data_IF_969834893725
#
_entry.id   IF_969834893725
#
_cell.length_a   1.000
_cell.length_b   1.000
_cell.length_c   1.000
_cell.angle_alpha   90.00
_cell.angle_beta   90.00
_cell.angle_gamma   90.00
#
_symmetry.space_group_name_H-M   'P 1'
#
loop_
_entity.id
_entity.type
_entity.pdbx_description
1 polymer ?
#
# COMPACT_ATOMS: atom_id res chain seq x y z
N UNK A 1 -21.22 10.91 -30.81
CA UNK A 1 -19.99 9.95 -30.40
C UNK A 1 -19.58 10.74 -29.36
N UNK A 2 -19.07 12.19 -29.53
CA UNK A 2 -18.29 12.88 -28.50
C UNK A 2 -18.98 12.90 -27.19
N UNK A 3 -20.10 13.17 -27.12
CA UNK A 3 -20.62 12.82 -25.84
C UNK A 3 -20.69 11.40 -24.75
N UNK A 4 -20.36 10.55 -25.46
CA UNK A 4 -20.24 9.69 -24.91
C UNK A 4 -19.02 8.74 -24.23
N UNK A 5 -17.94 9.25 -25.32
CA UNK A 5 -16.36 9.23 -24.16
C UNK A 5 -16.17 9.86 -23.22
N UNK A 6 -16.64 11.16 -23.52
CA UNK A 6 -16.67 11.94 -21.74
C UNK A 6 -17.69 11.84 -20.45
N UNK A 7 -18.48 10.90 -20.61
CA UNK A 7 -19.74 9.96 -20.06
C UNK A 7 -18.63 8.63 -19.48
N UNK A 8 -17.82 8.13 -20.49
CA UNK A 8 -17.13 6.78 -19.79
C UNK A 8 -15.61 7.17 -19.27
N UNK A 9 -15.03 8.57 -19.05
CA UNK A 9 -14.17 8.95 -19.13
C UNK A 9 -14.20 9.42 -17.75
N UNK A 10 -15.66 10.20 -17.18
CA UNK A 10 -16.27 10.50 -15.94
C UNK A 10 -16.17 9.32 -14.82
N UNK A 11 -16.93 8.11 -15.94
CA UNK A 11 -17.04 7.27 -14.20
C UNK A 11 -16.23 6.35 -14.30
N UNK A 12 -14.94 6.58 -14.91
CA UNK A 12 -13.72 5.91 -14.37
C UNK A 12 -12.61 6.47 -13.62
N UNK A 13 -12.67 7.61 -13.67
CA UNK A 13 -12.23 8.55 -12.70
C UNK A 13 -13.00 8.55 -11.37
N UNK A 14 -14.14 8.37 -11.39
CA UNK A 14 -15.05 8.20 -9.96
C UNK A 14 -14.75 6.56 -9.68
N UNK A 15 -14.78 6.01 -9.96
CA UNK A 15 -14.31 4.25 -9.85
C UNK A 15 -12.97 4.40 -8.86
N UNK A 16 -11.64 5.02 -9.54
CA UNK A 16 -10.42 4.67 -9.29
C UNK A 16 -10.24 5.57 -7.42
N UNK A 17 -10.99 7.03 -7.15
CA UNK A 17 -10.75 7.37 -6.33
C UNK A 17 -11.21 6.46 -4.77
N UNK A 18 -12.25 5.82 -4.92
CA UNK A 18 -13.26 4.94 -3.96
C UNK A 18 -12.46 3.81 -3.29
N UNK A 19 -11.01 2.56 -4.05
CA UNK A 19 -10.30 2.10 -2.78
C UNK A 19 -9.44 2.50 -2.34
N UNK A 20 -9.08 3.73 -2.06
CA UNK A 20 -7.94 4.33 -1.35
C UNK A 20 -8.45 5.30 0.46
N UNK A 21 -10.03 5.59 -0.28
CA UNK A 21 -10.07 6.51 1.19
C UNK A 21 -10.39 5.50 2.01
N UNK A 22 -10.49 4.75 2.00
CA UNK A 22 -11.44 3.88 3.37
C UNK A 22 -10.16 3.53 4.47
N UNK A 23 -9.17 3.48 4.89
CA UNK A 23 -8.20 3.78 5.23
C UNK A 23 -7.90 4.93 6.10
N UNK A 24 -8.20 6.02 5.40
CA UNK A 24 -8.10 7.26 5.97
C UNK A 24 -9.18 8.04 7.21
N UNK A 25 -9.90 6.84 6.70
CA UNK A 25 -11.07 7.38 7.72
C UNK A 25 -10.70 6.97 9.43
N UNK A 26 -10.83 5.62 9.12
CA UNK A 26 -10.53 4.98 10.82
C UNK A 26 -9.24 5.27 11.26
N UNK A 27 -8.37 6.07 10.46
CA UNK A 27 -7.17 6.50 10.90
C UNK A 27 -7.30 7.77 11.64
N UNK A 28 -7.93 8.57 10.62
CA UNK A 28 -8.74 9.97 11.05
C UNK A 28 -9.22 9.92 12.35
N UNK A 29 -10.58 9.43 12.75
CA UNK A 29 -11.27 8.88 14.09
C UNK A 29 -9.88 8.62 15.00
N UNK A 30 -8.77 7.70 14.68
CA UNK A 30 -7.81 7.56 15.94
C UNK A 30 -7.28 8.45 16.54
N UNK A 31 -6.61 9.57 15.46
CA UNK A 31 -6.21 10.78 15.38
C UNK A 31 -6.75 11.47 16.14
N UNK A 32 -7.90 12.34 15.86
CA UNK A 32 -8.83 12.71 16.28
C UNK A 32 -9.01 12.09 18.23
N UNK A 33 -9.10 11.16 18.00
CA UNK A 33 -9.28 10.34 19.38
C UNK A 33 -8.22 10.58 20.37
N UNK A 34 -7.40 10.30 19.68
CA UNK A 34 -5.77 10.63 20.45
C UNK A 34 -5.41 12.37 20.87
N UNK A 35 -5.81 13.08 19.85
CA UNK A 35 -6.10 14.72 19.78
C UNK A 35 -6.74 15.35 21.81
N UNK A 36 -8.48 14.54 21.29
CA UNK A 36 -9.32 14.96 22.60
C UNK A 36 -9.22 14.12 23.90
N UNK A 37 -8.21 13.03 23.57
CA UNK A 37 -7.60 12.31 25.31
C UNK A 37 -6.53 13.58 25.42
N UNK A 38 -5.46 13.87 25.35
CA UNK A 38 -4.48 14.62 25.19
C UNK A 38 -5.17 16.08 26.03
N UNK A 39 -6.15 16.56 25.47
CA UNK A 39 -7.14 17.67 25.93
C UNK A 39 -7.85 17.00 27.00
N UNK A 40 -8.17 16.14 27.35
CA UNK A 40 -8.68 15.33 28.84
C UNK A 40 -7.48 15.07 29.46
N UNK A 41 -6.53 14.93 29.54
CA UNK A 41 -5.63 15.12 30.32
C UNK A 41 -5.34 16.44 30.75
N UNK A 42 -4.99 17.58 29.74
CA UNK A 42 -5.03 18.75 30.29
C UNK A 42 -5.79 19.71 30.93
N UNK A 43 -6.85 19.35 30.66
CA UNK A 43 -8.24 19.46 31.72
C UNK A 43 -8.51 19.16 32.99
N UNK A 44 -7.68 17.58 33.24
CA UNK A 44 -7.86 16.95 34.36
C UNK A 44 -6.47 17.61 35.04
N UNK A 45 -5.42 18.13 34.24
CA UNK A 45 -4.19 18.71 35.42
C UNK A 45 -4.62 20.30 35.90
N UNK A 46 -5.22 20.71 35.60
CA UNK A 46 -6.00 21.67 35.47
C UNK A 46 -7.33 21.93 36.74
N UNK A 47 -7.17 21.02 37.02
CA UNK A 47 -8.42 20.42 37.99
C UNK A 47 -10.08 20.72 37.47
N UNK A 48 -10.04 20.44 36.08
CA UNK A 48 -11.26 20.44 35.12
C UNK A 48 -11.80 19.41 35.02
N UNK A 49 -12.08 18.43 36.29
CA UNK A 49 -12.61 17.15 36.32
C UNK A 49 -14.16 16.88 35.87
N UNK A 50 -14.91 17.66 35.18
CA UNK A 50 -15.96 17.48 34.58
C UNK A 50 -16.06 17.38 33.47
N UNK A 51 -14.98 18.61 33.20
CA UNK A 51 -14.90 18.68 31.36
C UNK A 51 -13.91 17.23 30.84
N UNK A 52 -12.88 17.39 31.73
CA UNK A 52 -11.99 16.10 31.13
C UNK A 52 -12.84 15.08 31.19
N UNK A 53 -13.60 14.72 32.38
CA UNK A 53 -14.54 13.16 31.93
C UNK A 53 -15.37 13.34 30.97
N UNK A 54 -15.99 14.76 30.54
CA UNK A 54 -16.80 14.38 29.13
C UNK A 54 -15.86 14.32 27.92
N UNK A 55 -14.49 14.91 27.79
CA UNK A 55 -13.82 14.46 27.19
C UNK A 55 -13.31 13.29 26.72
N UNK A 56 -13.34 12.75 27.65
CA UNK A 56 -12.39 10.77 28.22
C UNK A 56 -13.59 10.24 26.96
N UNK A 57 -14.76 10.34 27.53
CA UNK A 57 -16.10 9.53 27.09
C UNK A 57 -16.29 9.81 25.47
N UNK A 58 -16.03 11.26 25.09
CA UNK A 58 -16.05 11.41 23.51
C UNK A 58 -14.75 10.43 23.12
N UNK A 59 -13.38 11.06 23.82
CA UNK A 59 -12.16 9.80 22.56
C UNK A 59 -12.47 8.53 22.77
N UNK A 60 -13.18 8.04 23.57
CA UNK A 60 -13.78 6.54 23.69
C UNK A 60 -15.23 6.69 22.60
N UNK A 61 -16.09 7.45 22.37
CA UNK A 61 -16.95 7.12 21.26
C UNK A 61 -16.24 7.27 19.95
N UNK A 62 -15.16 8.24 19.79
CA UNK A 62 -14.53 8.33 18.20
C UNK A 62 -13.75 6.61 18.29
N UNK A 63 -12.74 6.42 19.20
CA UNK A 63 -11.86 4.98 19.22
C UNK A 63 -13.44 3.84 18.78
N UNK A 64 -14.33 4.08 19.82
CA UNK A 64 -15.71 2.79 19.19
C UNK A 64 -16.01 2.88 17.91
N UNK A 65 -16.01 3.82 17.11
CA UNK A 65 -16.94 4.50 15.77
C UNK A 65 -15.59 4.10 14.99
N UNK A 66 -14.20 4.27 15.04
CA UNK A 66 -13.48 3.56 14.41
C UNK A 66 -13.39 1.98 14.38
N UNK A 67 -13.58 1.41 15.31
CA UNK A 67 -13.48 -0.27 15.33
C UNK A 67 -14.83 -0.48 14.89
N UNK A 68 -15.76 0.16 14.44
CA UNK A 68 -17.03 -0.69 14.03
C UNK A 68 -17.02 0.16 12.16
N UNK A 69 -16.27 1.34 11.99
CA UNK A 69 -15.46 1.31 10.66
C UNK A 69 -14.34 0.27 10.28
N UNK A 70 -13.64 -0.48 11.00
CA UNK A 70 -12.88 -1.76 11.04
C UNK A 70 -13.46 -2.82 10.59
N UNK A 71 -14.22 -3.01 11.38
CA UNK A 71 -15.14 -4.06 11.64
C UNK A 71 -16.09 -4.35 10.35
N UNK A 72 -16.56 -3.70 9.79
CA UNK A 72 -17.10 -3.27 8.17
C UNK A 72 -16.64 -3.40 7.16
N UNK A 73 -15.57 -2.35 7.06
CA UNK A 73 -14.53 -2.47 5.92
C UNK A 73 -13.87 -4.14 6.14
N UNK A 74 -13.06 -4.76 7.30
CA UNK A 74 -12.86 -6.02 6.95
C UNK A 74 -13.91 -7.31 6.23
N UNK A 75 -15.16 -6.56 6.38
CA UNK A 75 -16.38 -7.49 6.10
C UNK A 75 -17.22 -7.19 4.78
N UNK A 76 -16.07 -6.15 3.71
CA UNK A 76 -16.47 -6.35 2.38
C UNK A 76 -16.24 -8.01 2.29
N UNK A 77 -17.23 -8.99 1.08
CA UNK A 77 -17.23 -10.06 1.30
C UNK A 77 -15.82 -10.09 0.52
N UNK A 78 -15.05 -10.85 0.77
CA UNK A 78 -13.65 -11.22 0.22
C UNK A 78 -13.92 -12.01 -1.44
N UNK A 79 -13.43 -11.06 -2.36
CA UNK A 79 -13.71 -11.92 -3.91
C UNK A 79 -13.62 -13.27 -3.77
N UNK A 80 -13.04 -13.84 -3.05
CA UNK A 80 -12.80 -15.18 -3.18
C UNK A 80 -14.43 -16.04 -2.38
N UNK A 81 -14.84 -15.58 -1.65
CA UNK A 81 -15.81 -15.65 -1.16
C UNK A 81 -16.91 -15.46 -2.05
N UNK A 82 -17.48 -14.27 -2.62
CA UNK A 82 -18.21 -14.15 -3.70
C UNK A 82 -17.89 -15.13 -4.88
N UNK A 83 -16.60 -15.33 -5.13
CA UNK A 83 -16.46 -16.47 -6.18
C UNK A 83 -16.85 -17.87 -5.81
N UNK A 84 -16.97 -18.11 -4.36
CA UNK A 84 -16.94 -19.51 -4.04
C UNK A 84 -17.92 -19.43 -4.03
N UNK A 85 -19.17 -18.37 -3.63
CA UNK A 85 -20.89 -18.79 -3.61
C UNK A 85 -21.36 -18.73 -5.08
N UNK A 86 -20.71 -18.32 -6.19
CA UNK A 86 -21.21 -18.01 -7.39
C UNK A 86 -20.54 -19.73 -7.61
N UNK A 87 -19.43 -20.22 -7.45
CA UNK A 87 -19.51 -21.56 -7.47
C UNK A 87 -20.80 -22.59 -7.32
N UNK A 88 -20.62 -22.51 -6.01
CA UNK A 88 -22.04 -23.12 -5.34
C UNK A 88 -23.24 -23.28 -6.44
N UNK A 89 -23.52 -21.70 -6.39
CA UNK A 89 -24.70 -21.38 -7.71
C UNK A 89 -24.72 -22.28 -8.59
N UNK A 90 -23.43 -22.00 -9.37
CA UNK A 90 -23.48 -22.78 -10.55
C UNK A 90 -23.37 -24.45 -10.55
N UNK A 91 -22.81 -24.85 -9.39
CA UNK A 91 -23.41 -25.89 -8.91
C UNK A 91 -24.61 -26.52 -9.17
N UNK A 92 -25.25 -25.61 -8.57
CA UNK A 92 -26.87 -25.83 -7.84
C UNK A 92 -27.52 -26.11 -9.77
N UNK A 93 -27.34 -25.34 -10.14
CA UNK A 93 -27.67 -24.85 -11.65
C UNK A 93 -27.37 -25.88 -12.38
N UNK A 94 -26.02 -26.41 -12.37
CA UNK A 94 -25.48 -27.38 -13.75
C UNK A 94 -26.50 -28.91 -12.93
N UNK A 95 -26.33 -29.13 -11.90
CA UNK A 95 -27.34 -30.40 -11.22
C UNK A 95 -29.30 -29.97 -12.16
N UNK A 96 -29.59 -29.48 -11.97
CA UNK A 96 -31.48 -28.88 -12.62
C UNK A 96 -30.94 -29.07 -14.24
N UNK A 97 -29.78 -28.58 -14.63
CA UNK A 97 -29.54 -28.61 -16.52
C UNK A 97 -29.32 -30.23 -16.86
N UNK A 98 -28.26 -31.32 -15.47
CA UNK A 98 -28.35 -32.63 -16.10
C UNK A 98 -30.09 -33.07 -15.62
N UNK A 99 -30.64 -32.78 -14.57
CA UNK A 99 -32.08 -33.63 -14.54
C UNK A 99 -32.82 -32.91 -15.66
N UNK A 100 -32.70 -31.74 -16.12
CA UNK A 100 -33.99 -31.47 -17.34
C UNK A 100 -33.30 -32.14 -18.74
N UNK A 101 -32.22 -32.59 -18.83
CA UNK A 101 -31.34 -33.00 -19.77
C UNK A 101 -30.82 -32.28 -20.99
N UNK A 102 -30.42 -30.88 -20.32
CA UNK A 102 -30.30 -30.07 -21.24
C UNK A 102 -29.00 -29.50 -21.54
N UNK A 103 -28.69 -30.59 -22.56
CA UNK A 103 -26.98 -30.33 -22.49
C UNK A 103 -26.19 -29.18 -23.38
N UNK A 104 -26.91 -28.10 -23.68
CA UNK A 104 -26.33 -27.01 -24.02
C UNK A 104 -26.37 -26.36 -22.85
N UNK A 105 -27.29 -26.14 -22.30
CA UNK A 105 -26.87 -25.75 -20.76
C UNK A 105 -26.36 -26.09 -20.42
N UNK A 106 -26.13 -27.32 -20.26
CA UNK A 106 -25.17 -27.84 -19.30
C UNK A 106 -23.34 -27.58 -20.12
N UNK A 107 -23.30 -27.52 -20.63
CA UNK A 107 -22.05 -27.03 -21.49
C UNK A 107 -21.40 -25.61 -21.31
N UNK A 108 -22.50 -24.40 -21.40
CA UNK A 108 -22.65 -23.26 -21.13
C UNK A 108 -22.20 -23.49 -19.62
N UNK A 109 -22.91 -23.71 -18.89
CA UNK A 109 -22.74 -23.92 -17.19
C UNK A 109 -21.11 -23.95 -16.86
N UNK A 110 -20.72 -25.25 -17.69
CA UNK A 110 -19.52 -25.58 -17.37
C UNK A 110 -18.43 -25.10 -17.75
N UNK A 111 -18.58 -24.00 -18.19
CA UNK A 111 -17.37 -23.14 -19.10
C UNK A 111 -17.64 -22.09 -18.17
N UNK A 112 -18.93 -21.15 -17.47
CA UNK A 112 -18.78 -20.45 -16.54
C UNK A 112 -18.01 -20.93 -15.55
N UNK A 113 -18.29 -22.23 -14.82
CA UNK A 113 -17.19 -23.18 -13.92
C UNK A 113 -15.80 -22.80 -13.62
N UNK A 114 -15.39 -22.97 -15.04
CA UNK A 114 -13.94 -22.93 -15.53
C UNK A 114 -13.45 -21.68 -15.12
N UNK A 115 -13.96 -20.33 -15.96
CA UNK A 115 -13.69 -19.40 -15.41
C UNK A 115 -13.62 -18.75 -14.19
N UNK A 116 -14.76 -19.20 -13.52
CA UNK A 116 -14.51 -18.93 -12.14
C UNK A 116 -14.05 -19.49 -11.44
N UNK A 117 -13.74 -20.93 -11.40
CA UNK A 117 -12.34 -21.48 -10.96
C UNK A 117 -11.02 -20.48 -10.72
N UNK A 118 -10.99 -20.71 -12.65
CA UNK A 118 -9.64 -20.21 -12.70
C UNK A 118 -9.31 -18.63 -12.07
N UNK A 119 -10.61 -17.73 -12.22
CA UNK A 119 -10.30 -16.61 -11.04
C UNK A 119 -9.73 -16.72 -9.89
N UNK A 120 -10.63 -17.77 -9.16
CA UNK A 120 -10.38 -18.17 -7.62
C UNK A 120 -8.98 -18.66 -7.58
N UNK A 121 -8.21 -19.39 -8.96
CA UNK A 121 -6.68 -19.73 -8.91
C UNK A 121 -5.84 -18.86 -8.55
N UNK A 122 -6.12 -17.32 -9.57
CA UNK A 122 -5.15 -16.38 -9.45
C UNK A 122 -5.40 -15.71 -8.31
N UNK A 123 -6.39 -15.63 -7.73
CA UNK A 123 -6.73 -14.94 -6.31
C UNK A 123 -5.69 -15.64 -5.57
N UNK A 124 -5.71 -16.75 -4.99
CA UNK A 124 -5.38 -17.92 -4.41
C UNK A 124 -3.04 -17.64 -4.57
N UNK A 125 -3.02 -17.44 -5.63
CA UNK A 125 -1.78 -17.51 -6.57
C UNK A 125 -1.03 -16.49 -5.67
N UNK A 126 -1.57 -14.88 -5.92
CA UNK A 126 -1.25 -13.48 -5.87
C UNK A 126 -1.61 -13.16 -4.21
N UNK A 127 -2.56 -13.56 -3.72
CA UNK A 127 -2.87 -13.55 -2.29
C UNK A 127 -1.82 -14.01 -1.57
N UNK A 128 -0.82 -15.58 -1.78
CA UNK A 128 -0.57 -16.02 -0.83
C UNK A 128 1.13 -15.31 -1.46
N UNK A 129 1.47 -14.96 -2.08
CA UNK A 129 2.78 -14.10 -2.44
C UNK A 129 3.14 -13.15 -1.22
N UNK A 130 2.95 -13.38 -0.15
CA UNK A 130 2.87 -12.16 1.08
C UNK A 130 4.66 -12.91 0.99
N UNK A 131 5.58 -13.74 0.35
CA UNK A 131 6.72 -14.30 1.09
C UNK A 131 7.44 -13.01 1.41
N UNK A 132 8.02 -13.29 2.52
CA UNK A 132 8.81 -12.04 3.19
C UNK A 132 10.39 -12.42 2.44
N UNK A 133 10.79 -12.10 1.39
CA UNK A 133 12.32 -12.04 1.21
C UNK A 133 12.89 -12.88 2.14
N UNK A 134 13.42 -14.09 2.17
CA UNK A 134 14.20 -14.91 3.06
C UNK A 134 15.53 -14.70 1.80
N UNK A 135 16.02 -13.22 1.76
CA UNK A 135 17.31 -13.32 1.43
C UNK A 135 18.30 -13.96 2.48
N UNK A 136 18.62 -15.07 1.55
CA UNK A 136 20.19 -15.47 1.68
C UNK A 136 21.10 -14.91 0.72
N UNK A 137 22.08 -14.47 1.14
CA UNK A 137 23.28 -13.90 0.23
C UNK A 137 23.56 -13.67 -0.94
N UNK A 138 23.98 -12.10 -0.55
CA UNK A 138 25.11 -11.49 -2.21
C UNK A 138 24.32 -11.26 -2.94
N UNK A 139 23.14 -10.85 -2.82
CA UNK A 139 22.05 -10.07 -3.87
C UNK A 139 22.34 -8.57 -3.91
N UNK A 140 22.97 -7.51 -5.11
CA UNK A 140 22.98 -6.17 -4.93
C UNK A 140 22.03 -5.59 -4.25
N UNK A 141 21.77 -4.62 -3.26
CA UNK A 141 20.91 -3.96 -2.88
C UNK A 141 19.73 -4.03 -2.98
N UNK A 142 18.52 -4.87 -2.73
CA UNK A 142 17.30 -4.50 -2.81
C UNK A 142 16.64 -3.47 -4.10
N UNK A 143 17.08 -2.47 -3.33
CA UNK A 143 16.44 -1.08 -4.03
C UNK A 143 17.19 -1.43 -5.57
N UNK A 144 18.03 -1.71 -5.88
CA UNK A 144 18.10 -1.37 -7.48
C UNK A 144 17.28 -2.59 -8.25
N UNK A 145 16.84 -3.71 -7.92
CA UNK A 145 16.46 -4.47 -8.63
C UNK A 145 14.95 -4.06 -8.12
N UNK A 146 14.31 -3.55 -7.24
CA UNK A 146 12.96 -2.86 -7.21
C UNK A 146 13.24 -1.61 -8.57
N UNK A 147 13.83 -0.70 -8.31
CA UNK A 147 14.15 0.10 -9.66
C UNK A 147 14.48 -0.91 -11.13
N UNK A 148 14.83 -1.88 -11.12
CA UNK A 148 14.60 -2.13 -12.65
C UNK A 148 13.26 -3.01 -12.61
N UNK A 149 12.36 -2.94 -11.93
CA UNK A 149 11.15 -3.71 -11.83
C UNK A 149 10.14 -2.69 -12.13
N UNK A 150 10.04 -1.37 -10.95
CA UNK A 150 9.56 -0.32 -11.86
C UNK A 150 9.73 0.42 -13.33
N UNK A 151 11.00 0.67 -13.51
CA UNK A 151 11.04 0.82 -14.97
C UNK A 151 10.51 -0.09 -16.04
N UNK A 152 10.29 -1.31 -15.80
CA UNK A 152 9.50 -2.23 -16.58
C UNK A 152 8.04 -2.04 -16.53
N UNK A 153 7.46 -1.56 -15.50
CA UNK A 153 5.94 -1.44 -15.39
C UNK A 153 5.77 0.24 -15.69
N UNK A 154 6.75 1.38 -15.56
CA UNK A 154 6.41 1.82 -16.52
C UNK A 154 6.37 1.97 -18.02
N UNK A 155 7.46 1.24 -18.91
CA UNK A 155 7.33 0.81 -20.16
C UNK A 155 5.79 0.27 -20.38
N UNK A 156 5.37 -0.09 -19.82
CA UNK A 156 4.22 -1.69 -19.93
C UNK A 156 2.98 0.28 -20.02
N UNK A 157 3.47 0.71 -18.80
CA UNK A 157 2.19 2.27 -19.19
C UNK A 157 2.02 3.05 -20.08
N UNK A 158 3.62 3.25 -20.44
CA UNK A 158 3.59 3.88 -21.63
C UNK A 158 3.18 3.73 -22.94
N UNK A 159 3.31 2.41 -23.19
CA UNK A 159 2.45 1.23 -24.62
C UNK A 159 1.00 1.50 -23.92
N UNK A 160 0.80 0.87 -22.99
CA UNK A 160 -0.80 1.50 -22.56
C UNK A 160 -1.03 2.70 -23.20
N UNK A 161 -1.07 3.82 -22.18
CA UNK A 161 -0.73 5.11 -22.90
C UNK A 161 -1.36 5.77 -24.21
N UNK A 162 0.09 4.95 -25.12
CA UNK A 162 0.12 5.04 -26.38
C UNK A 162 -1.16 4.49 -27.26
N UNK A 163 -1.38 3.54 -26.83
CA UNK A 163 -2.61 2.46 -27.20
C UNK A 163 -4.08 3.45 -26.87
N UNK A 164 -3.80 4.33 -26.21
CA UNK A 164 -5.38 5.15 -25.69
C UNK A 164 -4.87 6.03 -26.45
N UNK A 165 -3.58 6.61 -27.15
CA UNK A 165 -3.82 7.89 -27.76
C UNK A 165 -3.18 9.33 -27.20
N UNK A 166 -2.95 9.13 -25.76
CA UNK A 166 -2.51 9.71 -25.12
C UNK A 166 -1.05 10.31 -24.80
N UNK A 167 -0.77 10.48 -26.43
CA UNK A 167 0.84 10.45 -26.43
C UNK A 167 1.47 11.62 -25.66
N UNK A 168 1.17 12.65 -25.59
CA UNK A 168 2.10 13.58 -24.58
C UNK A 168 2.35 13.14 -23.25
N UNK A 169 1.44 12.35 -22.67
CA UNK A 169 1.35 12.10 -21.37
C UNK A 169 2.89 10.79 -21.29
N UNK A 170 2.45 9.76 -22.25
CA UNK A 170 3.39 8.53 -22.97
C UNK A 170 5.07 9.13 -23.01
N UNK A 171 4.87 9.96 -23.24
CA UNK A 171 6.49 10.52 -24.34
C UNK A 171 7.00 11.28 -22.37
N UNK A 172 6.72 11.49 -22.05
CA UNK A 172 7.11 12.39 -20.32
C UNK A 172 7.47 11.13 -19.44
N UNK A 173 6.09 10.09 -19.67
CA UNK A 173 6.62 8.92 -19.05
C UNK A 173 8.15 8.10 -19.50
N UNK A 174 7.93 7.69 -20.59
CA UNK A 174 9.05 7.24 -21.53
C UNK A 174 10.14 8.02 -20.84
N UNK A 175 10.39 9.69 -20.90
CA UNK A 175 11.65 10.31 -20.84
C UNK A 175 11.92 9.50 -19.08
N UNK A 176 10.64 9.73 -18.01
CA UNK A 176 11.25 9.39 -16.97
C UNK A 176 11.66 7.88 -16.47
N UNK A 177 11.38 7.12 -17.36
CA UNK A 177 12.29 5.48 -17.52
C UNK A 177 13.08 6.15 -17.74
N UNK A 178 13.55 6.42 -19.16
CA UNK A 178 14.96 6.77 -19.41
C UNK A 178 15.91 7.27 -18.83
N UNK A 179 15.96 8.28 -17.63
CA UNK A 179 16.24 8.69 -16.99
C UNK A 179 16.43 7.58 -15.68
N UNK A 180 15.50 7.19 -15.37
CA UNK A 180 15.53 5.92 -13.88
C UNK A 180 16.64 5.05 -14.51
N UNK A 181 16.56 4.22 -15.85
CA UNK A 181 17.68 3.41 -16.54
C UNK A 181 18.76 3.46 -16.77
N UNK A 182 19.00 4.95 -16.89
CA UNK A 182 20.44 5.94 -16.64
C UNK A 182 21.18 5.27 -15.34
N UNK A 183 20.46 5.92 -14.47
CA UNK A 183 20.61 6.24 -12.90
C UNK A 183 20.45 4.65 -12.42
N UNK A 184 20.01 3.58 -13.11
CA UNK A 184 19.66 1.97 -12.35
C UNK A 184 21.53 1.58 -13.25
N UNK A 185 21.51 1.63 -14.51
CA UNK A 185 22.88 1.47 -15.12
C UNK A 185 24.17 1.96 -14.24
N UNK A 186 24.30 3.53 -14.04
CA UNK A 186 25.04 3.73 -13.02
C UNK A 186 25.08 3.46 -12.13
N UNK A 187 23.90 2.69 -11.22
CA UNK A 187 24.43 2.73 -9.88
C UNK A 187 24.88 0.94 -9.86
N UNK A 188 24.22 0.00 -11.09
CA UNK A 188 25.16 -1.07 -11.10
C UNK A 188 26.79 -1.07 -11.57
N UNK A 189 27.27 -0.15 -12.62
CA UNK A 189 28.21 0.19 -12.76
C UNK A 189 29.79 0.62 -11.52
N UNK A 190 28.91 1.32 -10.28
CA UNK A 190 29.44 1.47 -9.19
C UNK A 190 29.89 0.70 -8.53
N UNK A 191 28.90 -0.25 -8.44
CA UNK A 191 29.00 -1.63 -7.39
C UNK A 191 29.68 -2.53 -8.30
N UNK A 192 29.80 -2.57 -9.49
CA UNK A 192 30.72 -3.67 -10.05
C UNK A 192 31.81 -3.14 -10.15
N UNK A 193 32.64 -1.66 -10.11
CA UNK A 193 33.62 -1.30 -10.16
C UNK A 193 34.29 -0.74 -8.70
N UNK A 194 33.77 -1.38 -7.47
CA UNK A 194 34.18 -1.08 -6.08
C UNK A 194 34.17 -2.32 -5.93
N UNK A 195 36.06 -2.94 -5.57
CA UNK A 195 36.08 -4.15 -5.52
C UNK A 195 35.95 -4.64 -4.34
N UNK A 196 34.76 -5.54 -3.93
CA UNK A 196 34.76 -5.48 -2.41
C UNK A 196 36.23 -5.36 -1.54
N UNK A 197 36.41 -4.14 -0.97
CA UNK A 197 37.67 -4.27 0.04
C UNK A 197 37.20 -4.06 1.41
N UNK A 198 36.17 -4.91 1.94
CA UNK A 198 35.72 -5.22 3.28
C UNK A 198 35.54 -6.29 3.36
N UNK A 199 36.41 -7.37 2.86
CA UNK A 199 36.29 -8.52 3.38
C UNK A 199 37.49 -9.34 4.20
N UNK A 200 38.55 -7.92 4.49
CA UNK A 200 39.99 -8.36 5.72
C UNK A 200 39.36 -7.80 7.04
N UNK A 201 38.54 -8.11 7.91
CA UNK A 201 38.37 -8.64 9.07
C UNK A 201 38.84 -9.94 9.73
N UNK A 202 39.66 -9.78 10.08
CA UNK A 202 40.37 -11.14 11.63
C UNK A 202 39.49 -12.29 11.54
N UNK A 203 39.99 -13.37 10.67
CA UNK A 203 40.13 -14.46 11.73
C UNK A 203 40.81 -14.19 13.15
N UNK A 204 40.06 -14.46 14.42
CA UNK A 204 41.25 -14.62 15.60
C UNK A 204 41.77 -16.04 15.43
N UNK A 205 42.65 -15.98 15.62
CA UNK A 205 43.50 -17.18 15.67
C UNK A 205 43.20 -17.91 16.94
N UNK A 206 43.04 -19.37 16.89
CA UNK A 206 43.14 -20.39 17.96
C UNK A 206 44.00 -20.39 19.16
N UNK A 207 43.75 -19.72 20.00
CA UNK A 207 44.49 -20.06 21.25
C UNK A 207 43.91 -19.89 22.84
N UNK A 208 43.76 -20.77 23.81
CA UNK A 208 43.58 -20.27 25.06
C UNK A 208 42.81 -20.10 25.81
N UNK A 209 42.14 -21.25 26.49
CA UNK A 209 41.70 -21.60 28.32
C UNK A 209 40.79 -20.71 28.55
N UNK A 210 39.55 -21.22 28.77
CA UNK A 210 38.92 -21.26 30.12
C UNK A 210 39.01 -20.12 31.30
N UNK A 211 38.01 -19.28 30.90
CA UNK A 211 37.96 -18.55 32.28
C UNK A 211 35.98 -17.93 32.12
N UNK A 212 35.87 -18.57 33.13
CA UNK A 212 34.05 -18.46 33.49
C UNK A 212 34.05 -16.76 34.15
N UNK A 213 33.02 -16.28 33.11
CA UNK A 213 32.88 -14.76 33.44
C UNK A 213 30.95 -14.97 33.16
N UNK A 214 30.40 -14.71 34.53
CA UNK A 214 29.25 -14.14 34.79
C UNK A 214 28.45 -13.34 33.92
N UNK A 215 27.36 -14.08 33.72
CA UNK A 215 26.51 -12.40 32.54
C UNK A 215 26.05 -11.44 33.29
N UNK A 216 26.95 -10.16 32.53
CA UNK A 216 26.43 -9.00 32.62
C UNK A 216 26.62 -8.28 31.06
N UNK A 217 24.99 -8.25 30.37
CA UNK A 217 24.57 -8.21 29.28
C UNK A 217 24.82 -6.40 29.25
N UNK A 218 25.99 -6.18 28.26
CA UNK A 218 26.02 -4.72 28.04
C UNK A 218 24.64 -4.12 27.42
N UNK A 219 24.80 -3.33 27.88
CA UNK A 219 23.73 -2.42 26.94
C UNK A 219 24.40 -1.39 26.12
N UNK A 220 23.70 -1.41 24.54
CA UNK A 220 24.02 -1.07 23.44
C UNK A 220 23.50 0.89 24.21
N UNK A 221 24.73 1.54 24.30
CA UNK A 221 24.79 2.65 24.24
C UNK A 221 25.31 3.81 22.69
N UNK A 222 24.25 3.53 21.91
CA UNK A 222 24.22 3.85 20.07
C UNK A 222 22.96 5.52 20.53
N UNK A 223 23.96 6.22 20.84
CA UNK A 223 23.53 7.41 20.88
C UNK A 223 22.84 8.39 19.03
N UNK A 224 22.44 7.19 18.68
CA UNK A 224 22.14 8.04 17.23
C UNK A 224 20.47 9.16 17.34
N UNK A 225 20.57 10.03 17.69
CA UNK A 225 19.86 11.33 17.64
C UNK A 225 19.24 11.47 16.25
N UNK A 226 17.97 10.90 15.70
CA UNK A 226 17.65 11.42 14.18
C UNK A 226 17.74 13.01 14.28
N UNK A 227 18.76 13.59 13.02
CA UNK A 227 18.60 14.74 12.85
C UNK A 227 17.29 15.73 12.80
N UNK A 228 16.98 16.32 14.02
CA UNK A 228 15.87 17.41 14.09
C UNK A 228 15.77 18.10 12.66
N UNK A 229 17.06 18.40 12.29
CA UNK A 229 16.90 19.86 11.23
C UNK A 229 16.00 19.37 9.95
N UNK A 230 15.98 17.97 10.02
CA UNK A 230 15.53 17.66 8.34
C UNK A 230 13.42 17.32 8.73
N UNK A 231 13.28 17.32 10.02
CA UNK A 231 11.94 16.74 10.19
C UNK A 231 11.50 18.13 9.99
N UNK A 232 12.05 19.39 10.24
CA UNK A 232 11.13 20.73 9.92
C UNK A 232 11.16 21.02 8.65
N UNK A 233 12.02 20.68 8.04
CA UNK A 233 11.78 21.18 6.57
C UNK A 233 10.48 20.55 5.77
N UNK A 234 10.18 19.53 6.17
CA UNK A 234 9.42 18.66 5.87
C UNK A 234 7.96 19.38 6.21
N UNK A 235 7.98 19.63 7.57
CA UNK A 235 7.09 19.93 7.81
C UNK A 235 6.38 21.38 6.72
N UNK A 236 7.46 22.12 7.19
CA UNK A 236 7.15 23.52 5.87
C UNK A 236 6.74 22.85 4.73
N UNK A 237 7.07 22.05 3.99
CA UNK A 237 6.79 21.79 2.46
C UNK A 237 5.00 21.56 2.84
N UNK A 238 4.84 20.36 3.86
CA UNK A 238 3.81 20.20 3.81
C UNK A 238 2.62 21.48 4.37
N UNK A 239 2.90 22.00 5.17
CA UNK A 239 2.18 23.79 5.21
C UNK A 239 2.16 24.44 3.67
N UNK A 240 2.61 24.20 3.35
CA UNK A 240 2.92 25.29 1.95
C UNK A 240 2.10 24.57 1.08
N UNK A 241 2.27 23.28 0.73
CA UNK A 241 1.22 22.46 -0.15
C UNK A 241 -0.19 22.72 0.25
N UNK A 242 -0.30 22.48 1.49
CA UNK A 242 -1.89 22.67 1.59
C UNK A 242 -2.54 24.03 1.66
N UNK A 243 -1.97 25.09 1.75
CA UNK A 243 -1.96 26.21 1.27
C UNK A 243 -2.05 26.78 0.09
N UNK A 244 -1.65 25.85 -1.12
CA UNK A 244 -1.60 26.26 -2.65
C UNK A 244 -2.73 25.63 -2.90
N UNK A 245 -3.21 24.39 -2.27
CA UNK A 245 -4.34 23.28 -2.59
C UNK A 245 -5.49 24.09 -1.94
N UNK A 246 -5.52 25.00 -1.02
CA UNK A 246 -6.81 25.93 -0.42
C UNK A 246 -7.26 26.41 -1.48
N UNK A 247 -5.84 27.49 -1.96
CA UNK A 247 -6.01 28.82 -2.68
C UNK A 247 -6.62 28.41 -4.30
N UNK A 248 -6.43 27.07 -4.59
CA UNK A 248 -6.76 25.97 -5.83
C UNK A 248 -8.42 25.99 -6.30
N UNK A 249 -8.15 25.31 -5.02
CA UNK A 249 -10.33 25.11 -4.40
C UNK A 249 -11.06 26.09 -4.42
N UNK A 250 -10.76 27.28 -4.07
CA UNK A 250 -11.10 28.42 -3.95
C UNK A 250 -11.22 28.96 -5.10
N UNK A 251 -9.97 28.88 -5.75
CA UNK A 251 -10.11 29.27 -7.40
C UNK A 251 -11.53 28.77 -8.46
N UNK A 252 -11.67 27.66 -7.88
CA UNK A 252 -12.67 26.67 -8.62
C UNK A 252 -13.60 26.87 -8.25
N UNK A 253 -14.03 26.91 -7.07
CA UNK A 253 -15.70 27.58 -7.09
C UNK A 253 -16.01 29.21 -7.16
N UNK A 254 -14.76 29.58 -7.54
CA UNK A 254 -15.47 30.93 -8.17
C UNK A 254 -15.49 31.25 -9.81
N UNK A 255 -14.98 30.16 -10.38
CA UNK A 255 -15.05 29.61 -11.80
C UNK A 255 -16.67 28.92 -12.00
N UNK A 256 -17.28 28.61 -10.88
CA UNK A 256 -18.53 27.84 -11.36
C UNK A 256 -19.82 29.18 -10.84
#
# INVERSE_FOLDING_TARGET
MRNLVWTLASLVLVVCVTTAAWSSEADELRAKAKAVQKEADQASKEGRGEEAEKLFRHAKELLQAAQQHESKSAKAPNREDELQQQLKALAEKEEHAEKTKNKEALAELQKYRAVAEHELAQLREHGGKKIAPKHTGKHPPEAVEETGLRIKHIRVAVENLNAAGLHDIAEELAHKADAMEREHHQAHEKFAKEPSTSQKQKQPEKGSKYAEFEGKHPEPKGKHAPDAAAGDDLRHEVQRLRAELNELREGLKKRQ
#
